data_IF_110081833998
#
_entry.id   IF_110081833998
#
_cell.length_a   1.000
_cell.length_b   1.000
_cell.length_c   1.000
_cell.angle_alpha   90.00
_cell.angle_beta   90.00
_cell.angle_gamma   90.00
#
_symmetry.space_group_name_H-M   'P 1'
#
loop_
_entity.id
_entity.type
_entity.pdbx_description
1 polymer ?
#
# COMPACT_ATOMS: atom_id res chain seq x y z
N UNK A 1 19.82 40.77 -32.69
CA UNK A 1 19.64 39.34 -33.11
C UNK A 1 19.51 38.90 -31.38
N UNK A 2 19.04 39.15 -30.28
CA UNK A 2 19.36 38.54 -29.66
C UNK A 2 18.45 36.94 -29.34
N UNK A 3 19.83 36.34 -29.11
CA UNK A 3 19.70 34.95 -28.50
C UNK A 3 18.68 34.29 -27.61
N UNK A 4 17.56 34.17 -28.22
CA UNK A 4 16.57 33.58 -27.40
C UNK A 4 16.86 31.90 -27.15
N UNK A 5 17.61 31.93 -25.98
CA UNK A 5 18.39 30.93 -25.05
C UNK A 5 17.08 29.99 -24.65
N UNK A 6 16.68 28.61 -25.21
CA UNK A 6 15.96 27.85 -25.61
C UNK A 6 15.51 27.56 -23.72
N UNK A 7 14.02 27.61 -23.53
CA UNK A 7 13.42 27.06 -22.52
C UNK A 7 12.84 25.72 -22.57
N UNK A 8 13.73 24.93 -22.75
CA UNK A 8 13.32 23.56 -22.86
C UNK A 8 13.44 22.57 -21.42
N UNK A 9 12.20 22.48 -20.84
CA UNK A 9 11.46 22.16 -19.65
C UNK A 9 12.04 20.28 -19.73
N UNK A 10 13.14 20.37 -18.87
CA UNK A 10 13.36 18.51 -18.55
C UNK A 10 12.27 18.42 -17.64
N UNK A 11 10.85 17.90 -17.89
CA UNK A 11 9.97 17.14 -16.94
C UNK A 11 10.54 15.91 -17.08
N UNK A 12 11.46 15.60 -15.64
CA UNK A 12 11.83 14.15 -15.47
C UNK A 12 10.94 13.64 -15.00
N UNK A 13 9.90 13.19 -15.61
CA UNK A 13 8.75 11.96 -15.60
C UNK A 13 9.50 10.80 -15.06
N UNK A 14 9.65 10.13 -14.32
CA UNK A 14 9.72 8.79 -13.62
C UNK A 14 10.42 7.95 -12.62
N UNK A 15 10.03 8.48 -11.46
CA UNK A 15 10.07 7.38 -10.27
C UNK A 15 8.92 6.67 -9.72
N UNK A 16 8.52 5.74 -10.96
CA UNK A 16 7.58 4.52 -10.22
C UNK A 16 8.12 3.49 -10.04
N UNK A 17 8.92 3.33 -9.00
CA UNK A 17 10.15 2.02 -8.63
C UNK A 17 8.78 1.19 -8.80
N UNK A 18 9.12 -0.16 -9.58
CA UNK A 18 8.08 -1.18 -9.78
C UNK A 18 8.71 -2.02 -8.23
N UNK A 19 9.44 -1.73 -7.69
CA UNK A 19 9.79 -2.77 -6.60
C UNK A 19 9.22 -2.70 -4.64
N UNK A 20 7.94 -2.06 -4.65
CA UNK A 20 7.00 -2.31 -3.71
C UNK A 20 6.80 -3.78 -3.64
N UNK A 21 8.12 -4.74 -3.20
CA UNK A 21 7.66 -6.06 -2.78
C UNK A 21 6.49 -5.44 -1.44
N UNK A 22 5.73 -6.24 -1.71
CA UNK A 22 4.44 -6.14 -0.65
C UNK A 22 4.86 -6.90 0.39
N UNK A 23 5.91 -6.56 1.30
CA UNK A 23 6.21 -6.92 2.71
C UNK A 23 4.72 -6.75 3.05
N UNK A 24 3.69 -8.26 3.21
CA UNK A 24 2.39 -7.57 3.88
C UNK A 24 2.57 -7.44 5.19
N UNK A 25 2.82 -6.13 5.26
CA UNK A 25 2.55 -6.22 7.25
C UNK A 25 1.67 -6.70 8.05
N UNK A 26 2.17 -6.67 8.75
CA UNK A 26 0.77 -7.49 9.88
C UNK A 26 -0.11 -6.29 10.11
N UNK A 27 -0.04 -4.89 10.17
CA UNK A 27 -1.61 -4.22 9.97
C UNK A 27 -1.85 -4.10 8.61
N UNK A 28 -1.57 -4.18 7.47
CA UNK A 28 -1.89 -4.69 6.05
C UNK A 28 -3.16 -5.73 6.10
N UNK A 29 -2.61 -6.77 6.39
CA UNK A 29 -3.23 -8.17 6.40
C UNK A 29 -4.66 -7.66 7.52
N UNK A 30 -4.34 -7.31 8.94
CA UNK A 30 -5.39 -6.82 9.86
C UNK A 30 -6.39 -5.68 8.96
N UNK A 31 -6.43 -4.79 8.28
CA UNK A 31 -6.92 -3.82 7.74
C UNK A 31 -7.52 -4.82 6.67
N UNK A 32 -7.26 -5.60 5.70
CA UNK A 32 -7.90 -6.58 5.17
C UNK A 32 -9.21 -7.24 5.73
N UNK A 33 -8.23 -7.81 6.57
CA UNK A 33 -9.57 -8.73 7.75
C UNK A 33 -10.32 -8.27 8.00
N UNK A 34 -10.11 -6.80 8.86
CA UNK A 34 -11.30 -5.84 9.18
C UNK A 34 -11.99 -5.97 7.99
N UNK A 35 -12.12 -5.77 6.62
CA UNK A 35 -12.75 -5.18 5.43
C UNK A 35 -13.56 -6.53 5.45
N UNK A 36 -12.80 -7.86 5.26
CA UNK A 36 -14.00 -8.86 5.59
C UNK A 36 -14.97 -9.23 6.14
N UNK A 37 -14.27 -8.73 7.74
CA UNK A 37 -15.75 -8.84 8.90
C UNK A 37 -16.51 -8.10 8.62
N UNK A 38 -16.02 -6.76 7.88
CA UNK A 38 -17.28 -5.33 7.37
C UNK A 38 -18.08 -5.74 6.69
N UNK A 39 -17.79 -6.87 5.69
CA UNK A 39 -18.11 -7.39 4.49
C UNK A 39 -19.18 -8.69 4.88
N UNK A 40 -18.84 -8.96 5.80
CA UNK A 40 -19.48 -10.25 6.48
C UNK A 40 -19.18 -11.68 5.92
N UNK A 41 -17.88 -11.51 5.29
CA UNK A 41 -17.18 -12.91 4.93
C UNK A 41 -16.61 -13.56 5.87
N UNK A 42 -16.02 -12.88 6.99
CA UNK A 42 -15.66 -13.68 8.30
C UNK A 42 -16.15 -13.08 9.13
N UNK A 43 -16.26 -13.58 10.28
CA UNK A 43 -16.80 -13.48 12.11
C UNK A 43 -15.85 -13.13 12.33
N UNK A 44 -16.23 -12.49 13.69
CA UNK A 44 -15.61 -11.43 14.53
C UNK A 44 -14.41 -12.33 15.26
N UNK A 45 -15.18 -13.69 15.35
CA UNK A 45 -13.57 -14.78 16.57
C UNK A 45 -12.95 -14.80 15.41
N UNK A 46 -13.01 -14.98 14.06
CA UNK A 46 -12.09 -15.44 13.18
C UNK A 46 -10.62 -14.65 12.47
N UNK A 47 -11.72 -12.75 12.57
CA UNK A 47 -10.73 -11.70 12.88
C UNK A 47 -9.60 -11.68 14.20
N UNK A 48 -10.38 -11.70 15.25
CA UNK A 48 -9.57 -12.03 16.27
C UNK A 48 -8.13 -12.77 16.66
N UNK A 49 -9.01 -14.06 15.66
CA UNK A 49 -7.69 -14.93 15.89
C UNK A 49 -6.87 -15.10 15.20
N UNK A 50 -7.06 -14.25 13.41
CA UNK A 50 -6.10 -14.31 12.72
C UNK A 50 -4.80 -13.15 13.42
N UNK A 51 -5.64 -11.87 14.08
CA UNK A 51 -5.13 -10.63 14.74
C UNK A 51 -4.18 -11.56 15.80
N UNK A 52 -4.61 -11.61 17.03
CA UNK A 52 -3.85 -12.81 17.44
C UNK A 52 -2.94 -13.56 17.33
N UNK A 53 -2.54 -14.40 15.95
CA UNK A 53 -1.45 -14.53 15.80
C UNK A 53 -0.52 -14.32 14.65
N UNK A 54 -1.09 -12.78 13.78
CA UNK A 54 -0.46 -12.33 13.27
C UNK A 54 0.68 -11.02 14.17
N UNK A 55 0.18 -11.09 15.44
CA UNK A 55 0.93 -10.00 16.56
C UNK A 55 1.44 -10.99 17.06
N UNK A 56 1.19 -12.35 17.10
CA UNK A 56 1.55 -13.19 18.18
C UNK A 56 1.85 -13.24 19.79
N UNK A 57 0.71 -12.83 19.70
CA UNK A 57 -0.01 -12.67 21.49
C UNK A 57 -0.46 -14.27 21.94
#
# INVERSE_FOLDING_TARGET
>A
MDDVEEENEVIEAKQENPNSVQEIDVPTQLLKYKELLDLGVITQDEFEAKKKELLNL
#
